data_IF_983180354298
#
_entry.id   IF_983180354298
#
_cell.length_a   1.000
_cell.length_b   1.000
_cell.length_c   1.000
_cell.angle_alpha   90.00
_cell.angle_beta   90.00
_cell.angle_gamma   90.00
#
_symmetry.space_group_name_H-M   'P 1'
#
loop_
_entity.id
_entity.type
_entity.pdbx_description
1 polymer ?
#
# COMPACT_ATOMS: atom_id res chain seq x y z
N UNK A 1 26.38 20.67 -27.57
CA UNK A 1 27.33 20.48 -26.63
C UNK A 1 26.39 20.89 -25.03
N UNK A 2 25.53 19.82 -24.46
CA UNK A 2 25.15 20.10 -23.17
C UNK A 2 23.73 19.56 -23.26
N UNK A 3 22.81 19.14 -23.56
CA UNK A 3 21.76 18.60 -23.41
C UNK A 3 20.87 17.16 -23.60
N UNK A 4 22.21 16.16 -23.16
CA UNK A 4 22.26 15.32 -23.34
C UNK A 4 22.59 14.81 -22.16
N UNK A 5 22.29 15.18 -21.11
CA UNK A 5 22.08 14.43 -19.22
C UNK A 5 21.44 14.58 -18.40
N UNK A 6 20.37 13.47 -18.69
CA UNK A 6 19.05 13.58 -17.85
C UNK A 6 18.23 12.05 -17.98
N UNK A 7 18.74 11.38 -19.11
CA UNK A 7 18.56 10.09 -19.01
C UNK A 7 18.80 9.07 -17.86
N UNK A 8 17.82 8.06 -17.54
CA UNK A 8 18.52 7.29 -16.82
C UNK A 8 18.38 7.20 -15.16
N UNK A 9 17.49 8.18 -14.56
CA UNK A 9 17.68 7.21 -12.73
C UNK A 9 15.76 7.54 -12.45
N UNK A 10 15.00 6.57 -13.90
CA UNK A 10 13.82 6.32 -13.51
C UNK A 10 14.33 5.01 -11.92
N UNK A 11 14.65 5.15 -11.61
CA UNK A 11 14.88 4.00 -10.53
C UNK A 11 13.04 3.58 -10.18
N UNK A 12 12.92 2.42 -10.42
CA UNK A 12 11.55 1.73 -10.06
C UNK A 12 11.94 1.96 -8.16
N UNK A 13 11.19 2.89 -7.80
CA UNK A 13 11.11 2.84 -6.52
C UNK A 13 9.60 1.65 -6.53
N UNK A 14 9.96 0.20 -6.33
CA UNK A 14 9.08 -0.97 -5.57
C UNK A 14 8.62 -0.78 -4.11
N UNK A 15 7.35 0.54 -4.63
CA UNK A 15 6.89 0.55 -3.26
C UNK A 15 6.26 -0.38 -2.51
N UNK A 16 7.19 -1.42 -1.91
CA UNK A 16 6.38 -2.68 -0.98
C UNK A 16 5.59 -1.91 -0.35
N UNK A 17 4.45 -2.23 -0.97
CA UNK A 17 3.10 -2.37 0.41
C UNK A 17 3.24 -3.22 1.01
N UNK A 18 4.33 -2.86 2.36
CA UNK A 18 3.87 -4.05 3.32
C UNK A 18 2.44 -4.16 3.78
N UNK A 19 2.31 -5.54 4.26
CA UNK A 19 1.34 -5.97 4.68
C UNK A 19 0.48 -5.18 5.92
N UNK A 20 -0.33 -4.79 5.83
CA UNK A 20 -0.94 -3.67 7.38
C UNK A 20 -0.98 -4.73 8.40
N UNK A 21 -0.17 -4.31 9.18
CA UNK A 21 0.25 -4.42 10.89
C UNK A 21 -1.03 -4.66 11.19
N UNK A 22 -0.80 -6.11 12.46
CA UNK A 22 -2.29 -6.12 13.86
C UNK A 22 -2.95 -4.48 13.81
N UNK A 23 -4.38 -4.41 13.91
CA UNK A 23 -5.34 -3.76 14.11
C UNK A 23 -5.06 -2.51 13.03
N UNK A 24 -4.29 -2.43 11.75
CA UNK A 24 -4.58 -1.43 10.96
C UNK A 24 -5.39 -1.56 9.95
N UNK A 25 -6.11 -0.59 9.42
CA UNK A 25 -7.30 -0.51 8.74
C UNK A 25 -6.67 -1.49 7.25
N UNK A 26 -7.66 -1.94 6.80
CA UNK A 26 -7.12 -3.31 5.41
C UNK A 26 -8.44 -3.01 4.55
N UNK A 27 -9.48 -2.22 5.15
CA UNK A 27 -11.02 -2.06 4.07
C UNK A 27 -11.69 -1.28 5.03
N UNK A 28 -13.21 -1.05 3.68
CA UNK A 28 -14.16 -0.25 3.63
C UNK A 28 -14.06 0.51 2.65
N UNK A 29 -15.50 1.25 2.51
CA UNK A 29 -16.00 2.01 1.18
C UNK A 29 -14.26 2.97 0.82
N UNK A 30 -14.23 3.44 -0.36
CA UNK A 30 -13.31 4.33 -0.57
C UNK A 30 -11.80 4.06 -0.04
N UNK A 31 -11.80 3.05 0.42
CA UNK A 31 -9.97 2.79 0.92
C UNK A 31 -9.30 2.42 0.36
N UNK A 32 -8.62 3.18 -0.49
CA UNK A 32 -7.13 3.08 -0.92
C UNK A 32 -6.02 2.60 -0.50
N UNK A 33 -5.71 2.13 1.01
CA UNK A 33 -4.78 1.31 1.09
C UNK A 33 -4.06 0.37 1.11
N UNK A 34 -3.53 -0.45 1.93
CA UNK A 34 -3.12 -1.83 1.91
C UNK A 34 -4.09 -2.69 2.07
N UNK A 35 -4.31 -3.86 1.53
CA UNK A 35 -5.72 -4.22 1.76
C UNK A 35 -5.52 -6.08 2.09
N UNK A 36 -4.22 -6.25 2.21
CA UNK A 36 -3.38 -7.38 2.45
C UNK A 36 -2.77 -7.57 3.88
N UNK A 37 -3.65 -8.12 4.94
CA UNK A 37 -2.90 -8.05 6.59
C UNK A 37 -1.67 -8.56 6.86
N UNK A 38 -1.32 -8.59 7.50
CA UNK A 38 0.42 -9.30 7.73
C UNK A 38 0.01 -11.04 8.27
N UNK A 39 0.79 -11.84 8.18
CA UNK A 39 0.96 -13.25 8.42
C UNK A 39 0.06 -13.48 9.81
N UNK A 40 -0.75 -14.32 9.41
CA UNK A 40 -1.74 -15.29 10.31
C UNK A 40 -2.62 -14.04 10.84
N UNK A 41 -3.00 -12.88 10.39
CA UNK A 41 -3.76 -11.85 10.22
C UNK A 41 -5.00 -11.82 9.40
N UNK A 42 -6.15 -11.97 9.85
CA UNK A 42 -7.65 -11.43 8.72
C UNK A 42 -8.08 -9.83 8.69
N UNK A 43 -8.94 -9.65 8.05
CA UNK A 43 -9.43 -8.44 7.70
C UNK A 43 -10.79 -8.58 8.46
N UNK A 44 -11.40 -7.43 9.51
CA UNK A 44 -12.24 -7.75 10.19
C UNK A 44 -13.11 -6.59 9.75
N UNK A 45 -14.39 -7.09 8.94
CA UNK A 45 -14.95 -5.55 8.97
C UNK A 45 -16.29 -5.26 10.10
N UNK A 46 -16.00 -3.97 10.71
CA UNK A 46 -16.58 -3.50 11.33
C UNK A 46 -18.28 -3.14 11.23
N UNK A 47 -17.82 -2.01 10.00
CA UNK A 47 -18.84 -1.52 9.54
C UNK A 47 -18.65 -1.39 7.67
N UNK A 48 -19.64 -0.79 6.88
CA UNK A 48 -19.36 -0.89 5.48
C UNK A 48 -17.98 -0.04 4.91
N UNK A 49 -17.35 0.80 5.97
CA UNK A 49 -16.45 2.32 5.94
C UNK A 49 -15.11 1.92 6.14
N UNK A 50 -14.87 0.79 7.30
CA UNK A 50 -13.93 0.48 8.13
C UNK A 50 -13.74 -1.09 8.45
N UNK A 51 -12.54 -1.47 7.95
CA UNK A 51 -12.04 -2.99 8.22
C UNK A 51 -10.97 -2.73 9.14
N UNK A 52 -10.49 -3.83 10.00
CA UNK A 52 -9.25 -3.68 10.95
C UNK A 52 -8.46 -5.34 10.72
#
# INVERSE_FOLDING_TARGET
MKLALVALAAVSYVVAQGTVPPWGTCGGIDWTGGTVCSEGQYCHEWNPWDST
#
